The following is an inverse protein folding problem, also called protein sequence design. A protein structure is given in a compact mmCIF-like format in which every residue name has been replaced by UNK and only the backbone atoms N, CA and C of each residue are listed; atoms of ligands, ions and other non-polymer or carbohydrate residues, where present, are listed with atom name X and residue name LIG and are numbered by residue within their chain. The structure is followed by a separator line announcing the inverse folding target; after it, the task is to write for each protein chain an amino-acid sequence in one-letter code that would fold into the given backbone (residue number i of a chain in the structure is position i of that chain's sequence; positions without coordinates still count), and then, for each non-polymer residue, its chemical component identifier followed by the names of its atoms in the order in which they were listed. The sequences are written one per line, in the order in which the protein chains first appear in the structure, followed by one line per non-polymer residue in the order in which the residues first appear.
data_IF_290553054993
#
_entry.id   IF_290553054993
#
_cell.length_a   1.000
_cell.length_b   1.000
_cell.length_c   1.000
_cell.angle_alpha   90.00
_cell.angle_beta   90.00
_cell.angle_gamma   90.00
#
_symmetry.space_group_name_H-M   'P 1'
#
loop_
_entity.id
_entity.type
_entity.pdbx_description
1 polymer ?
#
# COMPACT_ATOMS: atom_id res chain seq x y z
N UNK A 1 2.96 9.37 -11.84
CA UNK A 1 3.06 7.80 -12.04
C UNK A 1 2.80 6.60 -10.75
N UNK A 2 2.65 7.46 -9.72
CA UNK A 2 2.06 7.07 -8.47
C UNK A 2 1.13 5.85 -8.90
N UNK A 3 0.03 6.24 -8.78
CA UNK A 3 -1.16 5.19 -8.96
C UNK A 3 -1.23 4.08 -9.82
N UNK A 4 -0.66 4.06 -10.78
CA UNK A 4 -0.76 2.64 -11.53
C UNK A 4 0.23 1.83 -10.67
N UNK A 5 1.29 2.38 -10.28
CA UNK A 5 2.07 1.61 -9.13
C UNK A 5 1.72 0.91 -7.85
N UNK A 6 0.90 1.84 -6.80
CA UNK A 6 -0.20 1.37 -6.23
C UNK A 6 -1.20 0.31 -6.24
N UNK A 7 -1.94 1.03 -7.59
CA UNK A 7 -3.26 -0.46 -7.81
C UNK A 7 -2.43 -1.69 -8.56
N UNK A 8 -1.59 -1.66 -9.09
CA UNK A 8 -1.11 -2.84 -9.31
C UNK A 8 -0.29 -3.68 -7.90
N UNK A 9 0.43 -3.34 -6.90
CA UNK A 9 0.60 -3.85 -6.02
C UNK A 9 -0.63 -4.56 -5.06
N UNK A 10 -1.50 -3.54 -4.63
CA UNK A 10 -3.18 -3.66 -4.57
C UNK A 10 -3.57 -5.02 -5.15
N UNK A 11 -3.63 -5.22 -6.55
CA UNK A 11 -3.89 -5.98 -7.08
C UNK A 11 -2.98 -7.62 -6.65
N UNK A 12 -1.38 -7.46 -6.53
CA UNK A 12 -1.13 -8.38 -6.30
C UNK A 12 -1.42 -9.12 -4.75
N UNK A 13 -1.60 -7.88 -3.73
CA UNK A 13 -2.26 -8.47 -2.74
C UNK A 13 -3.93 -9.40 -2.72
N UNK A 14 -4.45 -8.40 -3.44
CA UNK A 14 -5.63 -9.19 -3.94
C UNK A 14 -6.03 -11.02 -4.04
N UNK A 15 -4.52 -11.06 -5.22
CA UNK A 15 -4.04 -12.25 -5.35
C UNK A 15 -3.53 -13.32 -4.37
N UNK A 16 -2.85 -12.70 -3.77
CA UNK A 16 -2.27 -13.21 -2.11
C UNK A 16 -3.36 -13.94 -0.97
N UNK A 17 -4.23 -12.81 -1.58
CA UNK A 17 -4.97 -12.82 0.10
C UNK A 17 -6.64 -13.19 -0.71
N UNK A 18 -7.16 -14.05 -1.61
CA UNK A 18 -8.30 -13.91 -1.87
C UNK A 18 -9.56 -13.66 -1.09
N UNK A 19 -9.45 -14.31 0.22
CA UNK A 19 -10.18 -14.09 1.58
C UNK A 19 -10.57 -12.67 2.08
N UNK A 20 -9.60 -12.06 1.43
CA UNK A 20 -9.88 -10.43 2.22
C UNK A 20 -10.49 -9.82 1.38
N UNK A 21 -10.86 -8.72 2.10
CA UNK A 21 -12.18 -7.57 1.26
C UNK A 21 -11.23 -6.50 1.53
N UNK A 22 -11.30 -5.68 0.13
CA UNK A 22 -10.90 -4.54 -0.32
C UNK A 22 -10.30 -2.99 1.42
N UNK A 23 -10.95 -3.51 2.10
CA UNK A 23 -10.51 -2.61 3.11
C UNK A 23 -9.60 -3.41 3.89
N UNK A 24 -9.60 -4.59 4.27
CA UNK A 24 -8.61 -5.48 4.36
C UNK A 24 -7.01 -5.25 3.91
N UNK A 25 -7.51 -5.61 2.66
CA UNK A 25 -6.00 -5.04 1.92
C UNK A 25 -5.45 -3.72 2.28
N UNK A 26 -6.39 -2.64 1.94
CA UNK A 26 -6.02 -1.60 2.08
C UNK A 26 -5.19 -1.39 3.37
N UNK A 27 -6.38 -1.68 4.86
CA UNK A 27 -5.40 -1.67 6.15
C UNK A 27 -4.03 -2.14 6.08
N UNK A 28 -3.41 -3.51 5.60
CA UNK A 28 -2.42 -3.98 5.45
C UNK A 28 -1.38 -3.22 4.28
N UNK A 29 -1.68 -2.90 3.19
CA UNK A 29 -1.26 -1.34 2.65
C UNK A 29 -0.38 -0.61 3.27
N UNK A 30 -1.20 -0.18 4.29
CA UNK A 30 -1.27 1.12 4.94
C UNK A 30 -0.41 0.93 5.80
N UNK A 31 -0.40 -0.17 6.46
CA UNK A 31 0.41 -0.54 7.91
C UNK A 31 2.00 -1.33 7.37
N UNK A 32 2.15 -1.72 5.95
CA UNK A 32 3.45 -1.88 5.48
C UNK A 32 3.89 -1.25 4.57
N UNK A 33 3.33 0.02 4.36
CA UNK A 33 4.21 1.20 4.06
C UNK A 33 5.44 2.10 4.71
N UNK A 34 6.37 2.08 3.94
CA UNK A 34 7.77 2.32 4.58
C UNK A 34 7.49 4.17 5.06
N UNK A 35 8.00 4.91 5.96
CA UNK A 35 7.27 5.76 6.42
C UNK A 35 8.98 6.63 5.61
N UNK A 36 8.70 7.60 5.41
CA UNK A 36 9.55 8.56 4.31
C UNK A 36 9.94 9.96 5.67
N UNK A 37 11.32 9.79 6.17
CA UNK A 37 11.17 11.34 6.59
C UNK A 37 12.04 12.17 6.35
N UNK A 38 11.31 13.39 6.97
CA UNK A 38 11.12 14.70 6.64
C UNK A 38 10.15 15.08 4.82
N UNK A 39 9.54 14.57 5.06
CA UNK A 39 8.26 14.50 4.08
C UNK A 39 7.02 14.79 4.85
N UNK A 40 6.06 15.55 3.91
CA UNK A 40 4.53 15.36 4.99
C UNK A 40 3.91 14.34 4.82
N UNK A 41 2.79 14.47 5.84
CA UNK A 41 2.06 13.52 6.05
C UNK A 41 1.02 13.96 5.18
N UNK A 42 0.59 14.87 5.05
CA UNK A 42 -0.65 15.21 3.50
C UNK A 42 0.05 15.20 2.29
N UNK A 43 1.39 15.10 2.31
CA UNK A 43 1.24 14.62 1.12
C UNK A 43 1.56 13.40 0.44
N UNK A 44 2.14 12.48 0.80
CA UNK A 44 2.07 10.75 0.93
C UNK A 44 1.67 9.95 1.98
N UNK A 45 0.76 10.33 3.23
CA UNK A 45 0.08 9.72 3.84
C UNK A 45 0.92 8.85 4.58
N UNK A 46 1.00 7.17 5.34
CA UNK A 46 1.63 6.61 5.69
C UNK A 46 3.15 6.29 4.82
N UNK A 47 3.22 6.71 3.71
CA UNK A 47 4.47 6.51 3.03
C UNK A 47 4.80 6.01 1.93
N UNK A 48 5.54 5.53 1.52
CA UNK A 48 6.08 4.77 0.37
C UNK A 48 5.72 2.84 0.42
N UNK A 49 4.59 2.52 -0.42
CA UNK A 49 4.15 0.87 -0.72
C UNK A 49 5.54 0.35 -0.58
N UNK A 50 5.16 -0.61 -0.50
CA UNK A 50 6.15 -2.17 -1.00
C UNK A 50 5.60 -3.40 -0.70
N UNK A 51 6.54 -3.74 -2.05
CA UNK A 51 5.73 -5.78 -2.18
C UNK A 51 6.21 -6.53 -0.74
N UNK A 52 5.67 -7.44 -0.74
CA UNK A 52 5.57 -8.32 1.09
C UNK A 52 6.88 -9.27 -0.15
N UNK A 53 8.04 -9.26 0.70
CA UNK A 53 8.40 -10.81 0.34
C UNK A 53 8.22 -11.63 1.23
#
# INVERSE_FOLDING_TARGET
MATPHVSGLAALYMEQFPDLNARKIWELLENKAKPIENLKYRDMGKGLIQVIR
#
